data_IF_297372150385
#
_entry.id   IF_297372150385
#
_cell.length_a   1.000
_cell.length_b   1.000
_cell.length_c   1.000
_cell.angle_alpha   90.00
_cell.angle_beta   90.00
_cell.angle_gamma   90.00
#
_symmetry.space_group_name_H-M   'P 1'
#
loop_
_entity.id
_entity.type
_entity.pdbx_description
1 polymer ?
#
# COMPACT_ATOMS: atom_id res chain seq x y z
N UNK A 1 7.92 2.71 -7.10
CA UNK A 1 7.37 1.40 -7.90
C UNK A 1 8.08 0.20 -7.60
N UNK A 2 9.18 0.14 -7.15
CA UNK A 2 9.99 -1.10 -7.02
C UNK A 2 9.66 -1.61 -5.31
N UNK A 3 9.34 -0.69 -4.53
CA UNK A 3 8.53 -1.17 -3.31
C UNK A 3 7.45 -1.77 -3.44
N UNK A 4 6.45 -0.91 -4.34
CA UNK A 4 5.02 -2.03 -4.62
C UNK A 4 5.07 -3.06 -5.20
N UNK A 5 6.44 -3.17 -6.51
CA UNK A 5 6.96 -4.94 -7.23
C UNK A 5 6.83 -5.52 -6.35
N UNK A 6 8.16 -5.34 -4.84
CA UNK A 6 8.37 -5.91 -4.08
C UNK A 6 6.96 -6.76 -3.10
N UNK A 7 5.91 -5.88 -3.00
CA UNK A 7 5.10 -5.92 -2.12
C UNK A 7 3.70 -6.47 -3.16
N UNK A 8 3.33 -6.72 -4.30
CA UNK A 8 3.29 -7.47 -5.12
C UNK A 8 3.49 -8.96 -5.34
N UNK A 9 4.78 -8.83 -5.04
CA UNK A 9 5.38 -10.20 -5.32
C UNK A 9 5.59 -11.30 -4.27
N UNK A 10 5.18 -10.49 -3.08
CA UNK A 10 5.09 -10.80 -1.58
C UNK A 10 3.40 -11.51 -1.90
N UNK A 11 2.73 -10.68 -1.82
CA UNK A 11 1.14 -11.34 -2.10
C UNK A 11 1.04 -12.69 -2.98
N UNK A 12 1.55 -12.92 -4.06
CA UNK A 12 1.82 -13.64 -4.85
C UNK A 12 2.69 -14.79 -4.52
N UNK A 13 3.58 -14.68 -4.07
CA UNK A 13 4.48 -16.04 -3.03
C UNK A 13 3.47 -16.44 -1.87
N UNK A 14 2.71 -15.60 -1.39
CA UNK A 14 1.88 -15.49 0.09
C UNK A 14 0.34 -16.76 -0.43
N UNK A 15 0.61 -16.40 -1.99
CA UNK A 15 -1.01 -17.20 -2.87
C UNK A 15 -2.12 -16.82 -2.18
N UNK A 16 -2.06 -15.22 -1.92
CA UNK A 16 -2.70 -14.81 -1.22
C UNK A 16 -4.23 -14.79 -2.01
N UNK A 17 -5.74 -14.31 -0.92
CA UNK A 17 -7.09 -14.44 -1.52
C UNK A 17 -7.26 -12.98 -2.02
N UNK A 18 -7.11 -12.39 -2.99
CA UNK A 18 -7.16 -10.79 -3.52
C UNK A 18 -8.78 -10.49 -3.18
N UNK A 19 -9.35 -11.11 -3.40
CA UNK A 19 -10.86 -10.84 -3.37
C UNK A 19 -11.57 -11.28 -1.86
N UNK A 20 -10.60 -11.75 -0.93
CA UNK A 20 -10.98 -12.27 0.10
C UNK A 20 -10.48 -11.10 0.96
N UNK A 21 -9.41 -10.36 1.08
CA UNK A 21 -8.45 -9.38 1.48
C UNK A 21 -9.67 -8.38 0.88
N UNK A 22 -10.21 -7.94 -0.21
CA UNK A 22 -11.14 -6.72 -0.49
C UNK A 22 -12.16 -7.00 0.66
N UNK A 23 -13.06 -8.00 0.83
CA UNK A 23 -13.89 -8.10 1.45
C UNK A 23 -13.79 -7.63 2.93
N UNK A 24 -12.96 -8.14 3.20
CA UNK A 24 -12.29 -7.81 4.75
C UNK A 24 -11.87 -6.28 4.84
N UNK A 25 -10.98 -6.16 4.00
CA UNK A 25 -10.55 -4.57 4.18
C UNK A 25 -11.42 -3.37 4.17
N UNK A 26 -10.95 -2.40 5.22
CA UNK A 26 -11.78 -1.47 5.42
C UNK A 26 -11.27 -0.45 4.19
N UNK A 27 -12.43 0.69 3.52
CA UNK A 27 -12.36 1.63 2.65
C UNK A 27 -10.37 2.02 2.12
N UNK A 28 -9.81 1.80 3.53
CA UNK A 28 -8.56 2.65 3.23
C UNK A 28 -7.55 1.55 2.69
N UNK A 29 -8.05 0.40 3.39
CA UNK A 29 -6.95 -0.92 2.79
C UNK A 29 -7.10 -1.48 1.52
N UNK A 30 -8.62 -0.94 0.56
CA UNK A 30 -8.90 -1.49 -0.38
C UNK A 30 -8.39 -0.31 -1.46
N UNK A 31 -8.44 0.49 -1.08
CA UNK A 31 -7.43 1.83 -1.46
C UNK A 31 -5.66 1.32 -1.89
N UNK A 32 -5.40 1.58 -0.86
CA UNK A 32 -4.13 0.33 -1.05
C UNK A 32 -3.91 -0.59 -2.09
N UNK A 33 -4.68 -1.82 -1.79
CA UNK A 33 -4.50 -2.88 -2.45
C UNK A 33 -5.23 -2.39 -4.06
N UNK A 34 -5.78 -1.45 -4.24
CA UNK A 34 -5.54 -1.23 -5.80
C UNK A 34 -4.91 -0.12 -6.11
N UNK A 35 -4.06 0.65 -5.53
CA UNK A 35 -3.05 1.56 -5.58
C UNK A 35 -1.83 0.51 -6.21
N UNK A 36 -1.68 -0.41 -5.59
CA UNK A 36 -0.74 -1.70 -5.74
C UNK A 36 -1.03 -2.49 -7.04
N UNK A 37 -2.21 -2.88 -7.00
CA UNK A 37 -2.82 -3.52 -8.33
C UNK A 37 -2.38 -3.13 -9.62
N UNK A 38 -2.60 -1.40 -9.74
CA UNK A 38 -2.87 -0.45 -10.90
C UNK A 38 -1.19 -0.84 -11.45
N UNK A 39 0.02 -0.77 -10.76
CA UNK A 39 0.93 -0.98 -11.02
C UNK A 39 1.06 -1.90 -11.99
N UNK A 40 0.47 -3.33 -12.33
CA UNK A 40 0.77 -4.60 -12.46
C UNK A 40 -0.68 -4.73 -13.75
N UNK A 41 -1.49 -3.41 -13.98
CA UNK A 41 -2.13 -3.66 -15.22
C UNK A 41 -1.53 -2.44 -16.37
N UNK A 42 -0.15 -2.05 -16.23
CA UNK A 42 0.20 -0.69 -16.83
C UNK A 42 1.88 -1.71 -17.79
N UNK A 43 2.02 -1.20 -18.92
CA UNK A 43 3.10 -2.16 -19.50
C UNK A 43 4.43 -2.39 -18.74
N UNK A 44 4.74 -3.81 -18.62
CA UNK A 44 5.75 -4.23 -18.24
C UNK A 44 7.04 -3.72 -18.52
N UNK A 45 7.42 -3.68 -19.79
CA UNK A 45 8.60 -3.29 -20.52
C UNK A 45 8.53 -1.68 -20.10
N UNK A 46 7.77 -0.97 -19.86
CA UNK A 46 7.95 0.84 -19.56
C UNK A 46 8.38 0.88 -17.97
N UNK A 47 8.18 -0.43 -17.24
CA UNK A 47 8.99 0.06 -15.75
C UNK A 47 9.72 -0.69 -15.35
N UNK A 48 9.71 -2.19 -15.90
CA UNK A 48 11.89 -2.00 -16.21
C UNK A 48 12.14 -1.44 -16.66
N UNK A 49 12.14 -0.61 -17.89
CA UNK A 49 13.04 0.49 -17.92
C UNK A 49 13.33 1.02 -17.25
N UNK A 50 12.38 1.82 -16.40
CA UNK A 50 12.11 3.16 -15.39
C UNK A 50 13.08 2.48 -14.27
N UNK A 51 12.72 0.95 -13.97
CA UNK A 51 13.64 0.61 -12.69
C UNK A 51 14.95 0.59 -13.16
N UNK A 52 15.24 0.01 -14.15
CA UNK A 52 16.56 -0.16 -14.41
C UNK A 52 17.64 1.18 -14.99
N UNK A 53 16.90 2.02 -15.45
CA UNK A 53 17.49 3.40 -15.51
C UNK A 53 17.75 4.62 -14.51
N UNK A 54 16.96 3.85 -12.80
CA UNK A 54 17.41 4.60 -11.54
C UNK A 54 18.48 4.00 -11.30
N UNK A 55 20.12 4.96 -11.66
CA UNK A 55 20.97 4.17 -11.39
C UNK A 55 21.03 4.47 -9.94
N UNK A 56 20.38 4.86 -8.77
CA UNK A 56 20.91 5.21 -7.28
C UNK A 56 19.76 4.03 -6.48
N UNK A 57 19.02 3.67 -7.55
CA UNK A 57 18.03 2.57 -6.99
C UNK A 57 18.61 1.52 -6.24
N UNK A 58 19.54 0.62 -6.50
CA UNK A 58 20.20 -0.39 -5.55
C UNK A 58 20.41 0.14 -4.68
N UNK A 59 21.02 0.88 -3.95
CA UNK A 59 21.41 1.96 -3.09
C UNK A 59 20.62 2.20 -1.93
N UNK A 60 19.60 2.65 -2.53
CA UNK A 60 18.42 2.99 -2.07
C UNK A 60 17.56 1.88 -1.28
N UNK A 61 17.25 0.71 -2.14
CA UNK A 61 16.98 -0.29 -1.96
C UNK A 61 17.35 -1.17 -0.94
N UNK A 62 18.67 -0.67 -0.78
CA UNK A 62 19.66 -1.75 0.18
C UNK A 62 19.26 -0.90 1.69
N UNK A 63 19.79 0.38 1.31
CA UNK A 63 19.13 1.84 2.69
C UNK A 63 17.60 1.05 3.29
N UNK A 64 16.19 1.16 2.49
CA UNK A 64 15.32 0.98 2.57
C UNK A 64 15.20 -0.37 3.32
N UNK A 65 15.76 -1.65 3.11
CA UNK A 65 15.90 -3.14 3.85
C UNK A 65 16.24 -2.83 5.03
N UNK A 66 17.60 -2.25 5.13
CA UNK A 66 17.97 -1.83 6.45
C UNK A 66 17.10 -1.24 7.80
N UNK A 67 16.33 -0.54 7.13
CA UNK A 67 15.52 0.21 7.66
C UNK A 67 14.20 -0.77 7.92
N UNK A 68 13.96 -1.76 7.25
CA UNK A 68 13.05 -2.51 7.28
C UNK A 68 13.06 -3.43 8.37
N UNK A 69 14.43 -4.09 8.56
CA UNK A 69 15.30 -5.23 9.39
C UNK A 69 15.25 -4.51 11.09
N UNK A 70 15.93 -2.52 11.05
CA UNK A 70 15.83 -2.51 11.83
C UNK A 70 14.66 -2.50 12.80
N UNK A 71 13.05 -1.70 12.18
CA UNK A 71 11.73 -1.72 12.76
C UNK A 71 11.16 -3.31 12.90
N UNK A 72 11.57 -4.27 12.18
CA UNK A 72 11.49 -5.49 12.80
C UNK A 72 11.81 -6.58 13.33
N UNK A 73 13.57 -5.22 14.11
CA UNK A 73 14.20 -6.57 15.63
C UNK A 73 13.13 -5.70 16.47
N UNK A 74 13.23 -4.65 16.38
CA UNK A 74 12.28 -4.11 17.62
C UNK A 74 10.94 -4.67 18.02
N UNK A 75 10.11 -4.68 16.78
CA UNK A 75 8.80 -5.52 16.92
C UNK A 75 8.97 -6.99 17.63
N UNK A 76 9.93 -8.04 16.96
CA UNK A 76 10.37 -9.08 17.40
C UNK A 76 10.69 -9.08 18.58
N UNK A 77 11.39 -8.21 19.42
CA UNK A 77 11.62 -7.99 20.60
C UNK A 77 10.49 -7.39 21.79
N UNK A 78 9.75 -6.92 21.38
CA UNK A 78 8.66 -6.72 21.86
C UNK A 78 8.42 -5.52 22.57
N UNK A 79 9.66 -4.81 21.82
CA UNK A 79 9.73 -3.45 22.93
C UNK A 79 9.03 -2.31 22.86
N UNK A 80 7.91 -2.29 22.86
CA UNK A 80 6.31 -1.17 22.69
C UNK A 80 6.94 -0.26 23.00
N UNK A 81 8.03 0.55 23.71
CA UNK A 81 8.38 1.71 23.99
C UNK A 81 9.22 2.59 22.98
N UNK A 82 10.62 1.46 22.50
CA UNK A 82 11.28 2.03 21.28
C UNK A 82 10.79 1.93 19.95
N UNK A 83 9.13 1.51 19.90
CA UNK A 83 8.32 1.66 18.60
C UNK A 83 7.68 2.94 18.75
N UNK A 84 7.47 3.44 20.07
CA UNK A 84 6.49 4.75 19.64
C UNK A 84 7.56 6.09 19.89
N UNK A 85 8.83 5.63 20.13
CA UNK A 85 9.59 6.51 20.05
C UNK A 85 10.38 6.96 18.69
N UNK A 86 10.45 5.42 17.61
CA UNK A 86 10.41 5.90 16.33
C UNK A 86 9.60 6.44 15.87
N UNK A 87 8.20 5.97 16.28
CA UNK A 87 6.66 6.61 15.70
C UNK A 87 6.99 8.35 15.64
N UNK A 88 7.24 8.69 16.82
CA UNK A 88 7.04 9.83 16.79
C UNK A 88 8.43 10.66 16.25
N UNK A 89 9.69 9.85 16.14
CA UNK A 89 10.82 10.95 14.99
C UNK A 89 10.45 10.60 13.92
N UNK A 90 9.59 9.72 13.23
CA UNK A 90 8.66 9.74 12.07
C UNK A 90 7.58 10.93 11.79
N UNK A 91 6.88 10.94 12.47
CA UNK A 91 5.87 11.53 12.91
C UNK A 91 6.10 13.24 12.83
N UNK A 92 7.05 13.74 13.51
CA UNK A 92 8.27 15.29 13.48
C UNK A 92 8.89 15.27 12.50
N UNK A 93 8.94 14.09 11.75
CA UNK A 93 9.99 14.22 10.32
C UNK A 93 8.74 14.74 9.38
N UNK A 94 7.77 13.96 9.25
CA UNK A 94 6.01 15.07 8.18
C UNK A 94 5.59 16.05 9.28
N UNK A 95 6.07 16.70 10.07
CA UNK A 95 5.09 17.43 11.12
C UNK A 95 3.82 17.70 10.52
N UNK A 96 3.78 19.18 9.82
CA UNK A 96 2.59 19.98 9.39
C UNK A 96 1.70 18.90 8.28
N UNK A 97 2.70 18.12 7.76
CA UNK A 97 1.90 17.45 6.18
C UNK A 97 1.25 15.74 6.97
N UNK A 98 1.60 15.37 8.08
CA UNK A 98 0.72 14.50 8.64
C UNK A 98 -0.54 14.54 8.80
N UNK A 99 -1.16 15.31 9.29
CA UNK A 99 -2.69 16.08 9.64
C UNK A 99 -3.13 16.41 8.19
N UNK A 100 -2.44 16.71 7.23
CA UNK A 100 -3.09 17.31 6.34
C UNK A 100 -3.22 15.90 5.06
N UNK A 101 -2.02 15.36 5.40
CA UNK A 101 -1.85 13.97 4.47
C UNK A 101 -3.43 12.82 4.96
N UNK A 102 -3.65 13.12 6.14
CA UNK A 102 -5.13 12.19 6.94
C UNK A 102 -6.47 12.74 6.73
N UNK A 103 -6.24 14.28 6.44
CA UNK A 103 -7.49 15.12 5.55
C UNK A 103 -8.00 14.75 4.63
N UNK A 104 -7.25 14.54 3.83
CA UNK A 104 -6.75 14.81 1.97
C UNK A 104 -6.96 13.25 1.71
N UNK A 105 -6.31 12.53 2.31
CA UNK A 105 -7.05 10.64 2.18
C UNK A 105 -8.47 10.74 2.83
N UNK A 106 -8.41 11.33 4.23
CA UNK A 106 -9.97 10.91 4.55
C UNK A 106 -10.94 11.49 3.24
N UNK A 107 -11.11 12.37 2.68
CA UNK A 107 -11.84 12.97 1.57
C UNK A 107 -11.69 12.84 0.81
N UNK A 108 -10.53 12.11 0.14
CA UNK A 108 -10.82 11.20 -1.20
C UNK A 108 -11.24 9.79 -0.89
N UNK A 109 -11.44 9.30 0.23
CA UNK A 109 -11.97 8.00 0.51
C UNK A 109 -13.25 8.13 0.57
N UNK A 110 -13.73 9.57 1.15
CA UNK A 110 -15.11 9.49 1.60
C UNK A 110 -16.06 9.46 0.06
N UNK A 111 -15.30 10.73 -1.12
CA UNK A 111 -16.01 10.81 -2.56
C UNK A 111 -15.43 9.30 -2.63
N UNK A 112 -14.83 8.81 -2.94
CA UNK A 112 -14.77 7.20 -3.23
C UNK A 112 -15.55 6.30 -2.60
N UNK A 113 -16.10 6.48 -1.65
CA UNK A 113 -17.13 5.83 -1.46
C UNK A 113 -19.12 6.02 -1.39
N UNK A 114 -18.83 7.57 -1.46
CA UNK A 114 -20.11 7.92 -2.05
C UNK A 114 -20.54 8.09 -4.05
N UNK A 115 -19.85 7.89 -4.13
CA UNK A 115 -19.77 7.16 -5.76
C UNK A 115 -19.84 6.08 -6.02
N UNK A 116 -19.88 4.87 -4.96
CA UNK A 116 -20.54 3.89 -5.27
C UNK A 116 -21.86 3.56 -4.20
N UNK A 117 -22.52 4.03 -5.66
CA UNK A 117 -24.55 3.79 -5.27
C UNK A 117 -24.19 1.80 -5.18
N UNK A 118 -24.81 1.60 -4.15
CA UNK A 118 -25.12 -0.02 -3.96
C UNK A 118 -26.06 -0.40 -4.76
N UNK A 119 -27.05 0.01 -5.53
CA UNK A 119 -27.67 -0.05 -6.87
C UNK A 119 -26.79 -1.19 -7.79
N UNK A 120 -25.88 -0.81 -8.64
CA UNK A 120 -25.19 -0.73 -9.65
C UNK A 120 -24.61 -2.42 -9.68
N UNK A 121 -23.94 -2.98 -8.14
CA UNK A 121 -23.52 -4.21 -7.87
C UNK A 121 -24.59 -5.83 -8.17
N UNK A 122 -26.02 -5.31 -7.96
CA UNK A 122 -26.96 -6.19 -8.21
C UNK A 122 -27.83 -6.91 -9.41
N UNK A 123 -27.54 -6.17 -10.48
CA UNK A 123 -28.01 -6.20 -11.38
C UNK A 123 -27.15 -6.98 -12.66
N UNK A 124 -26.23 -6.89 -11.86
CA UNK A 124 -24.98 -8.62 -13.22
C UNK A 124 -25.47 -9.67 -12.45
N UNK A 125 -25.90 -10.03 -11.29
CA UNK A 125 -26.11 -11.48 -10.85
C UNK A 125 -27.54 -12.19 -10.65
N UNK A 126 -28.49 -11.28 -11.38
CA UNK A 126 -29.85 -12.01 -11.99
C UNK A 126 -30.21 -11.82 -13.41
N UNK A 127 -29.01 -12.56 -14.12
CA UNK A 127 -29.98 -12.66 -15.90
C UNK A 127 -29.76 -14.22 -15.92
N UNK A 128 -30.63 -15.06 -15.95
CA UNK A 128 -31.19 -16.45 -16.01
C UNK A 128 -30.81 -16.59 -16.94
N UNK A 129 -30.09 -17.51 -17.72
CA UNK A 129 -29.23 -18.61 -18.74
C UNK A 129 -29.35 -17.72 -20.74
#
# INVERSE_FOLDING_TARGET
HFTTMVYGAFLHRQNADLPHLLQLSSPIYRLELAMVGRLFAQSPDLYGDIMLQAEKLPQLILAYRECLDELLAIIQAGQRDSLIVHFAEIQDYFGDLAPNFLRESSELLRKADDGRNPLELRQDMDSPR
#
